data_IF_608513393501
#
_entry.id   IF_608513393501
#
_cell.length_a   1.000
_cell.length_b   1.000
_cell.length_c   1.000
_cell.angle_alpha   90.00
_cell.angle_beta   90.00
_cell.angle_gamma   90.00
#
_symmetry.space_group_name_H-M   'P 1'
#
loop_
_entity.id
_entity.type
_entity.pdbx_description
1 polymer ?
#
# COMPACT_ATOMS: atom_id res chain seq x y z
N UNK A 1 18.47 -4.97 -34.25
CA UNK A 1 18.85 -5.57 -35.48
C UNK A 1 18.13 -5.50 -36.39
N UNK A 2 16.83 -6.64 -36.17
CA UNK A 2 15.63 -7.04 -36.91
C UNK A 2 14.51 -5.95 -36.35
N UNK A 3 14.49 -5.64 -35.17
CA UNK A 3 13.50 -5.21 -34.72
C UNK A 3 13.33 -3.52 -35.08
N UNK A 4 14.88 -2.72 -34.94
CA UNK A 4 15.39 -1.51 -35.24
C UNK A 4 15.05 -0.81 -36.50
N UNK A 5 15.42 -2.42 -37.60
CA UNK A 5 15.07 -2.06 -38.70
C UNK A 5 13.78 -1.98 -39.42
N UNK A 6 12.83 -3.21 -38.81
CA UNK A 6 11.17 -2.79 -39.23
C UNK A 6 10.49 -1.09 -39.04
N UNK A 7 11.27 -0.79 -37.85
CA UNK A 7 10.64 0.03 -37.01
C UNK A 7 10.96 1.42 -38.14
N UNK A 8 12.63 1.38 -38.15
CA UNK A 8 13.30 2.63 -39.00
C UNK A 8 12.25 2.50 -40.59
N UNK A 9 12.26 1.32 -41.00
CA UNK A 9 11.42 1.19 -42.16
C UNK A 9 9.87 1.58 -42.23
N UNK A 10 8.67 1.59 -41.10
CA UNK A 10 7.49 2.13 -41.12
C UNK A 10 7.74 3.39 -40.68
N UNK A 11 8.63 3.73 -40.55
CA UNK A 11 8.63 4.94 -39.72
C UNK A 11 8.93 5.98 -40.94
N UNK A 12 9.32 5.23 -42.09
CA UNK A 12 9.71 5.94 -43.74
C UNK A 12 8.74 5.45 -44.60
N UNK A 13 7.85 4.42 -44.47
CA UNK A 13 7.16 3.65 -45.43
C UNK A 13 5.69 3.91 -44.82
N UNK A 14 5.03 4.00 -43.83
CA UNK A 14 4.31 3.87 -42.68
C UNK A 14 3.54 2.48 -43.33
N UNK A 15 2.16 2.44 -42.99
CA UNK A 15 1.55 1.64 -43.49
C UNK A 15 1.26 0.98 -45.21
N UNK A 16 1.34 1.81 -45.93
CA UNK A 16 1.90 1.33 -47.39
C UNK A 16 2.89 0.09 -47.58
N UNK A 17 3.51 0.24 -46.69
CA UNK A 17 4.82 -0.45 -46.41
C UNK A 17 4.91 -1.84 -46.17
N UNK A 18 3.79 -1.93 -44.94
CA UNK A 18 3.26 -2.68 -44.49
C UNK A 18 2.54 -3.46 -45.43
N UNK A 19 1.44 -2.90 -45.89
CA UNK A 19 0.61 -3.84 -46.88
C UNK A 19 1.16 -4.02 -48.32
N UNK A 20 2.04 -3.69 -48.49
CA UNK A 20 3.61 -4.54 -49.54
C UNK A 20 3.75 -5.80 -49.09
N UNK A 21 4.58 -5.61 -48.03
CA UNK A 21 5.02 -6.98 -47.67
C UNK A 21 3.93 -8.26 -47.06
N UNK A 22 3.13 -7.47 -46.57
CA UNK A 22 2.25 -8.82 -46.60
C UNK A 22 1.22 -9.05 -47.78
N UNK A 23 1.23 -8.39 -48.56
CA UNK A 23 0.29 -8.59 -49.73
C UNK A 23 1.35 -9.25 -50.84
N UNK A 24 2.38 -9.42 -50.65
CA UNK A 24 3.15 -10.13 -51.96
C UNK A 24 3.11 -11.61 -51.69
N UNK A 25 2.29 -12.04 -52.56
CA UNK A 25 2.30 -13.57 -52.74
C UNK A 25 3.14 -14.14 -53.12
N UNK A 26 4.20 -13.77 -53.64
CA UNK A 26 5.64 -14.62 -53.94
C UNK A 26 6.45 -15.32 -52.30
N UNK A 27 6.20 -14.69 -51.34
CA UNK A 27 6.48 -14.62 -49.75
C UNK A 27 5.32 -15.23 -49.46
N UNK A 28 5.41 -16.60 -48.80
CA UNK A 28 3.81 -16.97 -47.76
C UNK A 28 5.08 -17.06 -46.39
N UNK A 29 4.00 -16.24 -46.07
CA UNK A 29 4.75 -16.63 -44.39
C UNK A 29 4.11 -17.24 -43.59
N UNK A 30 5.05 -17.78 -42.81
CA UNK A 30 5.01 -18.47 -41.97
C UNK A 30 3.99 -17.99 -40.98
N UNK A 31 2.95 -18.76 -40.37
CA UNK A 31 2.19 -17.93 -39.08
C UNK A 31 2.92 -16.94 -38.28
N UNK A 32 4.20 -18.07 -37.65
CA UNK A 32 5.05 -17.42 -36.26
C UNK A 32 5.94 -15.94 -36.81
N UNK A 33 6.07 -16.20 -38.28
CA UNK A 33 7.15 -15.08 -38.92
C UNK A 33 6.03 -13.42 -38.99
N UNK A 34 4.84 -14.13 -39.54
CA UNK A 34 3.62 -13.05 -39.56
C UNK A 34 3.65 -12.48 -37.99
N UNK A 35 3.25 -13.04 -37.03
CA UNK A 35 2.90 -12.82 -35.61
C UNK A 35 4.48 -12.37 -35.04
N UNK A 36 5.64 -12.44 -35.43
CA UNK A 36 7.04 -11.73 -35.09
C UNK A 36 7.70 -10.23 -35.77
N UNK A 37 6.59 -10.03 -37.20
CA UNK A 37 6.53 -9.26 -37.93
C UNK A 37 5.81 -8.03 -36.98
N UNK A 38 4.36 -8.33 -37.03
CA UNK A 38 3.36 -7.54 -36.23
C UNK A 38 3.95 -7.30 -34.88
N UNK A 39 4.69 -7.85 -34.13
CA UNK A 39 5.11 -7.74 -32.83
C UNK A 39 6.05 -6.42 -32.37
N UNK A 40 6.52 -6.42 -33.91
CA UNK A 40 7.52 -5.21 -34.26
C UNK A 40 6.53 -3.87 -35.03
N UNK A 41 5.10 -3.78 -34.99
CA UNK A 41 4.54 -2.24 -35.20
C UNK A 41 4.28 -1.98 -33.93
N UNK A 42 3.90 -0.32 -34.48
CA UNK A 42 2.88 -0.13 -33.18
C UNK A 42 0.97 -0.30 -33.11
N UNK A 43 1.22 -1.05 -31.61
CA UNK A 43 -0.18 -1.40 -31.27
C UNK A 43 -1.34 0.01 -31.77
N UNK A 44 -2.12 -0.08 -32.48
CA UNK A 44 -3.29 0.46 -32.98
C UNK A 44 -4.42 -0.29 -33.84
N UNK A 45 -5.46 0.23 -33.65
CA UNK A 45 -6.61 -0.16 -34.66
C UNK A 45 -6.31 -1.05 -36.01
N UNK A 46 -5.38 -0.38 -36.60
CA UNK A 46 -4.90 -1.14 -37.92
C UNK A 46 -4.39 -2.19 -37.81
N UNK A 47 -3.27 -2.96 -36.61
CA UNK A 47 -2.87 -3.95 -35.75
C UNK A 47 -3.89 -5.25 -35.75
N UNK A 48 -4.90 -4.34 -35.30
CA UNK A 48 -5.68 -5.31 -34.76
C UNK A 48 -6.54 -5.82 -35.77
N UNK A 49 -6.97 -4.74 -36.42
CA UNK A 49 -7.72 -5.37 -37.43
C UNK A 49 -7.11 -6.83 -38.53
N UNK A 50 -5.91 -6.42 -38.63
CA UNK A 50 -4.91 -7.62 -39.37
C UNK A 50 -4.91 -8.55 -38.43
N UNK A 51 -4.23 -8.36 -37.16
CA UNK A 51 -4.52 -9.42 -36.22
C UNK A 51 -5.96 -10.72 -35.91
N UNK A 52 -7.18 -9.49 -36.11
CA UNK A 52 -8.35 -10.20 -36.00
C UNK A 52 -9.01 -10.94 -37.07
N UNK A 53 -8.06 -10.93 -38.12
CA UNK A 53 -8.05 -12.07 -39.23
C UNK A 53 -7.08 -13.27 -39.49
N UNK A 54 -6.25 -13.58 -38.35
CA UNK A 54 -5.06 -14.70 -38.23
C UNK A 54 -6.17 -15.25 -37.16
N UNK A 55 -5.71 -16.49 -36.91
CA UNK A 55 -6.76 -17.73 -36.60
C UNK A 55 -5.76 -17.39 -35.15
N UNK A 56 -6.98 -17.64 -33.47
CA UNK A 56 -6.77 -17.55 -32.33
C UNK A 56 -5.99 -17.84 -31.43
N UNK A 57 -5.06 -19.00 -32.23
CA UNK A 57 -3.38 -19.03 -32.13
C UNK A 57 -2.57 -18.32 -32.01
N UNK A 58 -2.43 -17.78 -33.27
CA UNK A 58 -1.61 -16.57 -33.66
C UNK A 58 -1.61 -15.24 -33.11
N UNK A 59 -3.21 -14.73 -32.63
CA UNK A 59 -3.64 -13.55 -32.17
C UNK A 59 -2.71 -13.76 -30.20
N UNK A 60 -3.02 -15.12 -29.70
CA UNK A 60 -2.69 -15.18 -28.39
C UNK A 60 -0.94 -15.31 -28.85
N UNK A 61 -0.63 -15.99 -29.61
CA UNK A 61 1.22 -15.73 -29.58
C UNK A 61 1.68 -14.16 -29.91
N UNK A 62 0.86 -13.12 -30.49
CA UNK A 62 1.10 -12.04 -31.02
C UNK A 62 1.16 -10.89 -29.25
N UNK A 63 -0.02 -11.33 -28.73
CA UNK A 63 -0.28 -11.10 -27.20
C UNK A 63 0.83 -10.79 -25.91
N UNK A 64 1.03 -12.63 -26.05
CA UNK A 64 2.11 -13.19 -25.45
C UNK A 64 3.90 -12.49 -25.81
N UNK A 65 3.89 -12.29 -26.98
CA UNK A 65 5.65 -11.43 -27.18
C UNK A 65 5.58 -9.94 -27.84
N UNK A 66 4.40 -9.30 -27.75
CA UNK A 66 4.30 -8.05 -27.52
C UNK A 66 4.84 -7.11 -26.91
N UNK A 67 5.24 -5.85 -27.39
CA UNK A 67 6.30 -5.07 -26.48
C UNK A 67 5.13 -3.95 -26.38
N UNK A 68 4.42 -3.41 -25.05
CA UNK A 68 4.32 -2.02 -24.91
C UNK A 68 4.85 -0.98 -25.10
N UNK A 69 6.24 -0.97 -24.85
CA UNK A 69 6.80 0.67 -25.58
C UNK A 69 6.47 1.43 -26.48
N UNK A 70 5.46 0.58 -27.49
CA UNK A 70 5.33 0.77 -29.22
C UNK A 70 3.85 1.52 -28.79
N UNK A 71 3.13 1.67 -28.20
CA UNK A 71 1.27 1.82 -28.58
C UNK A 71 1.73 3.21 -28.44
N UNK A 72 0.47 3.81 -30.31
CA UNK A 72 0.46 4.97 -30.90
C UNK A 72 -0.90 5.45 -30.37
N UNK A 73 -2.06 5.14 -30.29
CA UNK A 73 -2.86 5.43 -29.97
C UNK A 73 -3.74 5.52 -28.69
N UNK A 74 -4.29 6.28 -28.02
CA UNK A 74 -4.85 6.36 -26.80
C UNK A 74 -6.33 5.65 -26.86
N UNK A 75 -7.11 5.40 -27.99
CA UNK A 75 -8.51 4.79 -27.86
C UNK A 75 -7.86 3.00 -27.71
N UNK A 76 -7.05 2.94 -27.74
CA UNK A 76 -6.45 1.30 -28.16
C UNK A 76 -6.06 0.35 -26.72
N UNK A 77 -5.51 1.74 -25.46
CA UNK A 77 -5.00 1.14 -23.98
C UNK A 77 -6.13 0.39 -23.15
N UNK A 78 -7.33 0.64 -23.46
CA UNK A 78 -8.15 -0.39 -22.47
C UNK A 78 -8.45 -1.61 -23.13
N UNK A 79 -8.31 -1.79 -24.45
CA UNK A 79 -8.76 -3.42 -25.13
C UNK A 79 -7.13 -3.72 -25.14
N UNK A 80 -6.58 -3.08 -25.07
CA UNK A 80 -4.86 -3.58 -24.81
C UNK A 80 -4.76 -4.24 -23.32
N UNK A 81 -4.92 -3.29 -22.58
CA UNK A 81 -4.55 -4.11 -20.92
C UNK A 81 -5.44 -5.09 -20.94
N UNK A 82 -7.20 -5.35 -21.23
CA UNK A 82 -7.37 -6.59 -21.43
C UNK A 82 -7.02 -7.65 -21.95
N UNK A 83 -6.97 -7.26 -23.49
CA UNK A 83 -6.39 -8.54 -24.50
C UNK A 83 -4.61 -8.96 -23.66
N UNK A 84 -3.74 -8.25 -23.03
CA UNK A 84 -2.51 -8.53 -21.99
C UNK A 84 -3.01 -9.29 -20.60
N UNK A 85 -4.10 -9.18 -20.35
CA UNK A 85 -5.10 -9.95 -18.90
C UNK A 85 -5.48 -11.10 -19.23
N UNK A 86 -6.11 -11.05 -20.67
CA UNK A 86 -6.56 -12.90 -21.20
C UNK A 86 -5.52 -13.50 -21.33
N UNK A 87 -4.50 -13.33 -21.54
CA UNK A 87 -3.40 -13.96 -22.23
C UNK A 87 -2.30 -14.49 -21.04
N UNK A 88 -2.74 -13.84 -19.60
CA UNK A 88 -1.95 -14.23 -18.36
C UNK A 88 -0.56 -13.31 -18.60
N UNK A 89 -0.45 -12.00 -18.99
CA UNK A 89 0.57 -10.81 -19.06
C UNK A 89 0.36 -9.13 -17.78
N UNK A 90 -0.32 -9.71 -16.44
CA UNK A 90 -0.73 -8.40 -15.34
C UNK A 90 0.82 -7.87 -15.63
N UNK A 91 2.11 -7.65 -15.29
CA UNK A 91 2.91 -7.03 -15.34
C UNK A 91 3.16 -5.72 -16.66
N UNK A 92 3.16 -7.03 -17.78
CA UNK A 92 3.05 -5.76 -19.18
C UNK A 92 1.92 -4.91 -18.93
N UNK A 93 0.43 -5.19 -18.33
CA UNK A 93 -0.30 -4.57 -18.65
C UNK A 93 -0.36 -3.32 -17.17
N UNK A 94 0.47 -3.83 -16.18
CA UNK A 94 1.01 -2.72 -15.09
C UNK A 94 1.44 -1.16 -15.51
N UNK A 95 2.80 -2.04 -16.67
CA UNK A 95 3.51 -0.90 -16.75
C UNK A 95 2.81 -0.26 -18.12
N UNK A 96 2.12 -0.47 -18.71
CA UNK A 96 1.22 0.15 -19.64
C UNK A 96 0.27 1.37 -18.71
N UNK A 97 -0.21 0.56 -17.82
CA UNK A 97 -1.06 1.19 -17.00
C UNK A 97 -0.53 2.77 -16.35
N UNK A 98 0.61 2.06 -15.65
CA UNK A 98 2.02 3.71 -15.52
C UNK A 98 3.06 4.27 -16.22
N UNK A 99 3.01 3.90 -18.03
CA UNK A 99 2.62 4.88 -18.84
C UNK A 99 2.04 5.81 -18.52
N UNK A 100 0.72 5.16 -19.02
CA UNK A 100 -0.37 6.27 -18.95
C UNK A 100 -0.36 7.07 -17.99
N UNK A 101 -0.85 6.93 -16.79
CA UNK A 101 -0.88 7.42 -15.69
C UNK A 101 0.50 9.06 -15.31
N UNK A 102 1.38 8.13 -16.09
CA UNK A 102 2.42 9.33 -16.35
C UNK A 102 2.32 10.50 -17.23
N UNK A 103 1.66 10.49 -18.10
CA UNK A 103 1.37 11.20 -19.18
C UNK A 103 0.11 12.10 -19.26
N UNK A 104 0.57 13.49 -18.28
CA UNK A 104 -0.31 14.05 -17.61
C UNK A 104 -1.48 14.31 -18.95
N UNK A 105 -0.37 15.00 -20.12
CA UNK A 105 -1.36 15.61 -21.30
C UNK A 105 -2.16 14.19 -22.45
N UNK A 106 -2.14 13.22 -21.74
CA UNK A 106 -2.22 12.30 -22.26
C UNK A 106 -3.34 11.41 -21.40
N UNK A 107 -3.82 11.57 -20.25
CA UNK A 107 -4.55 11.00 -19.13
C UNK A 107 -5.95 10.80 -19.50
N UNK A 108 -6.62 9.62 -20.09
CA UNK A 108 -8.22 9.45 -20.35
C UNK A 108 -8.51 8.94 -18.95
N UNK A 109 -9.27 9.16 -18.47
CA UNK A 109 -9.90 8.11 -17.73
C UNK A 109 -9.80 6.60 -17.60
N UNK A 110 -8.90 6.01 -17.15
CA UNK A 110 -8.82 4.58 -17.60
C UNK A 110 -10.37 4.37 -16.72
N UNK A 111 -10.90 3.00 -16.47
CA UNK A 111 -12.08 2.56 -16.19
C UNK A 111 -11.62 2.21 -15.01
N UNK A 112 -11.94 2.98 -13.47
CA UNK A 112 -11.81 1.66 -12.05
C UNK A 112 -11.79 0.80 -12.51
N UNK A 113 -12.87 0.11 -12.97
CA UNK A 113 -12.86 -1.44 -12.90
C UNK A 113 -11.71 -2.07 -13.45
N UNK A 114 -11.44 -1.45 -14.22
CA UNK A 114 -10.23 -2.31 -15.25
C UNK A 114 -9.17 -1.55 -14.42
N UNK A 115 -8.65 -0.95 -13.35
CA UNK A 115 -7.58 -0.70 -12.95
C UNK A 115 -7.64 -1.92 -11.78
N UNK A 116 -8.45 -2.28 -11.02
CA UNK A 116 -9.17 -2.94 -10.46
C UNK A 116 -8.56 -4.48 -11.09
N UNK A 117 -9.44 -4.85 -11.93
CA UNK A 117 -8.40 -6.06 -12.63
C UNK A 117 -7.69 -6.07 -13.08
N UNK A 118 -6.31 -5.22 -12.93
CA UNK A 118 -5.13 -5.54 -13.00
C UNK A 118 -4.79 -5.87 -12.27
N UNK A 119 -5.15 -5.13 -10.97
CA UNK A 119 -4.80 -5.57 -9.43
C UNK A 119 -4.82 -6.51 -8.97
N UNK A 120 -6.31 -7.46 -9.58
CA UNK A 120 -6.23 -8.83 -8.69
C UNK A 120 -5.71 -9.67 -9.92
N UNK A 121 -5.92 -9.52 -11.01
CA UNK A 121 -4.97 -10.32 -12.00
C UNK A 121 -2.97 -10.52 -11.35
N UNK A 122 -2.68 -9.41 -10.95
CA UNK A 122 -1.33 -9.63 -10.63
C UNK A 122 -1.55 -10.01 -9.49
N UNK A 123 -2.26 -9.88 -8.50
CA UNK A 123 -2.37 -10.98 -7.02
C UNK A 123 -2.50 -11.92 -7.15
N UNK A 124 -3.21 -12.32 -8.20
CA UNK A 124 -3.69 -14.24 -8.59
C UNK A 124 -2.29 -14.86 -9.47
N UNK A 125 -1.71 -13.90 -10.06
CA UNK A 125 -0.36 -14.23 -10.82
C UNK A 125 0.75 -14.90 -9.88
N UNK A 126 0.94 -16.27 -10.17
CA UNK A 126 2.05 -17.07 -9.22
C UNK A 126 3.45 -15.73 -9.79
N UNK A 127 4.35 -15.70 -9.08
CA UNK A 127 5.66 -15.35 -9.36
C UNK A 127 6.33 -16.77 -10.33
N UNK A 128 6.03 -16.63 -11.27
CA UNK A 128 6.47 -17.92 -12.23
C UNK A 128 6.04 -17.35 -13.56
N UNK A 129 7.23 -16.70 -14.10
CA UNK A 129 8.12 -16.85 -14.89
C UNK A 129 8.88 -15.44 -15.11
N UNK A 130 8.86 -14.59 -14.53
CA UNK A 130 9.65 -13.54 -14.77
C UNK A 130 10.11 -13.07 -13.71
N UNK A 131 11.74 -13.25 -13.25
CA UNK A 131 12.42 -12.96 -12.40
C UNK A 131 12.51 -11.34 -12.29
N UNK A 132 11.81 -10.23 -11.57
CA UNK A 132 11.65 -9.12 -11.57
C UNK A 132 13.03 -8.49 -11.18
N UNK A 133 14.03 -7.92 -12.64
CA UNK A 133 14.89 -7.71 -12.37
C UNK A 133 14.77 -6.38 -10.66
N UNK A 134 15.77 -5.77 -10.53
CA UNK A 134 15.41 -4.62 -9.37
C UNK A 134 14.72 -3.72 -10.34
N UNK A 135 15.03 -3.69 -11.47
CA UNK A 135 14.54 -2.19 -12.45
C UNK A 135 12.63 -2.71 -12.59
N UNK A 136 12.23 -3.88 -12.70
CA UNK A 136 11.32 -4.61 -12.61
C UNK A 136 10.42 -4.01 -11.06
N UNK A 137 11.18 -4.70 -10.30
CA UNK A 137 10.85 -4.16 -8.90
C UNK A 137 10.15 -3.22 -8.65
N UNK A 138 10.81 -2.33 -9.05
CA UNK A 138 10.79 -0.58 -8.84
C UNK A 138 9.15 -0.19 -10.03
N UNK A 139 9.60 -0.67 -11.36
CA UNK A 139 8.31 -0.26 -11.89
C UNK A 139 7.03 -0.75 -11.34
N UNK A 140 6.87 -1.79 -10.99
CA UNK A 140 5.75 -2.40 -10.28
C UNK A 140 5.45 -1.72 -8.77
N UNK A 141 6.12 -1.42 -8.09
CA UNK A 141 6.36 -0.51 -7.06
C UNK A 141 5.43 1.16 -7.71
N UNK A 142 5.82 1.38 -8.25
CA UNK A 142 5.49 2.50 -9.14
C UNK A 142 4.42 2.50 -9.83
N UNK A 143 3.59 1.39 -10.25
CA UNK A 143 2.65 1.21 -11.35
C UNK A 143 1.76 0.74 -9.93
N UNK A 144 1.59 0.47 -9.25
CA UNK A 144 0.75 -0.34 -8.30
C UNK A 144 0.33 1.49 -7.35
N UNK A 145 1.58 2.26 -6.73
CA UNK A 145 1.09 3.56 -6.24
C UNK A 145 0.50 4.02 -7.16
N UNK A 146 0.73 4.18 -8.37
CA UNK A 146 0.00 5.37 -9.22
C UNK A 146 -1.80 4.84 -9.64
N UNK A 147 -1.97 3.23 -9.64
CA UNK A 147 -3.21 3.02 -9.70
C UNK A 147 -4.37 3.29 -8.29
N UNK A 148 -3.48 3.22 -7.47
CA UNK A 148 -3.92 3.29 -5.91
C UNK A 148 -4.56 4.92 -5.83
N UNK A 149 -3.43 5.73 -6.46
CA UNK A 149 -3.31 7.65 -6.64
C UNK A 149 -4.83 7.87 -7.14
N UNK A 150 -4.67 6.88 -8.79
CA UNK A 150 -5.80 7.22 -9.89
C UNK A 150 -7.42 6.97 -8.76
N UNK A 151 -7.53 5.75 -8.14
CA UNK A 151 -8.50 5.21 -7.26
C UNK A 151 -8.95 5.60 -6.50
N UNK A 152 -8.00 6.86 -5.29
CA UNK A 152 -8.17 7.26 -4.54
C UNK A 152 -8.78 8.61 -4.70
N UNK A 153 -8.97 9.28 -6.36
CA UNK A 153 -9.86 10.50 -7.02
C UNK A 153 -10.79 10.08 -7.44
N UNK A 154 -11.07 8.52 -7.54
CA UNK A 154 -12.49 8.29 -8.21
C UNK A 154 -13.63 7.63 -7.07
N UNK A 155 -14.72 7.89 -7.43
CA UNK A 155 -15.59 7.69 -6.11
C UNK A 155 -16.19 6.10 -6.38
N UNK A 156 -15.06 4.98 -6.27
CA UNK A 156 -15.20 3.51 -5.43
C UNK A 156 -15.22 3.50 -4.39
N UNK A 157 -15.74 1.46 -4.25
CA UNK A 157 -16.28 1.43 -2.71
C UNK A 157 -14.98 1.09 -2.25
N UNK A 158 -15.28 1.65 -0.80
CA UNK A 158 -14.11 1.44 -0.19
C UNK A 158 -13.28 0.11 0.74
N UNK A 159 -14.49 -0.79 0.02
CA UNK A 159 -14.72 -2.16 0.96
C UNK A 159 -13.83 -2.48 0.12
N UNK A 160 -13.43 -2.36 -1.36
CA UNK A 160 -13.17 -3.52 -2.60
C UNK A 160 -11.51 -2.93 -2.37
N UNK A 161 -11.04 -1.91 -2.32
CA UNK A 161 -10.10 -0.89 -2.54
C UNK A 161 -9.20 -1.29 -1.26
N UNK A 162 -9.89 -1.62 0.01
CA UNK A 162 -9.50 -1.72 1.25
C UNK A 162 -9.00 -3.18 1.45
N UNK A 163 -9.45 -4.22 0.65
CA UNK A 163 -9.22 -5.92 0.33
C UNK A 163 -8.02 -5.32 -0.50
N UNK A 164 -7.56 -4.49 -1.75
CA UNK A 164 -6.67 -4.11 -2.85
C UNK A 164 -5.33 -3.85 -1.57
N UNK A 165 -5.54 -2.68 -0.59
CA UNK A 165 -4.31 -2.46 0.14
C UNK A 165 -3.94 -3.38 1.26
N UNK A 166 -4.69 -4.41 1.26
CA UNK A 166 -4.51 -5.52 2.31
C UNK A 166 -3.18 -6.84 1.18
N UNK A 167 -3.49 -6.67 0.06
CA UNK A 167 -2.61 -7.59 -0.71
C UNK A 167 -1.69 -7.25 -0.88
N UNK A 168 -1.59 -5.49 -1.37
CA UNK A 168 -0.07 -4.81 -1.45
C UNK A 168 0.22 -4.43 -0.55
N UNK A 169 -0.25 -4.49 0.92
CA UNK A 169 1.01 -3.72 1.76
C UNK A 169 1.93 -3.43 2.00
N UNK A 170 3.15 -4.71 1.77
CA UNK A 170 4.74 -4.44 1.23
C UNK A 170 4.88 -3.93 0.37
N UNK A 171 4.34 -3.53 -0.77
CA UNK A 171 4.60 -2.65 -1.52
C UNK A 171 4.11 -1.01 -1.09
N UNK A 172 2.73 -0.58 -0.69
CA UNK A 172 2.46 0.54 -0.29
C UNK A 172 3.19 1.19 0.54
N UNK A 173 4.05 0.25 1.83
CA UNK A 173 4.27 1.18 2.67
C UNK A 173 5.62 1.71 2.51
N UNK A 174 6.66 1.31 1.40
CA UNK A 174 7.38 1.57 0.62
C UNK A 174 7.29 3.19 -0.09
N UNK A 175 5.67 3.43 -0.16
CA UNK A 175 5.18 4.47 -1.20
C UNK A 175 4.56 5.91 -0.85
N UNK A 176 4.51 6.86 -1.53
CA UNK A 176 4.14 7.80 -0.43
C UNK A 176 2.92 7.92 -0.65
N UNK A 177 1.98 7.15 -1.16
CA UNK A 177 0.66 6.59 -0.62
C UNK A 177 0.37 5.49 0.24
N UNK A 178 0.97 5.34 1.50
CA UNK A 178 1.02 4.66 2.40
C UNK A 178 -1.24 4.10 2.16
N UNK A 179 -1.30 3.35 3.02
CA UNK A 179 -2.67 2.26 2.93
C UNK A 179 -3.38 3.03 3.69
N UNK A 180 -4.02 4.41 2.99
CA UNK A 180 -4.88 4.95 3.32
C UNK A 180 -6.52 4.64 4.20
N UNK A 181 -7.15 3.58 3.52
CA UNK A 181 -8.31 2.82 4.19
C UNK A 181 -8.23 1.94 4.84
N UNK A 182 -6.89 0.86 4.65
CA UNK A 182 -6.58 0.30 6.38
C UNK A 182 -6.79 1.11 7.45
N UNK A 183 -5.63 2.28 7.29
CA UNK A 183 -5.61 3.23 8.67
C UNK A 183 -6.93 3.59 9.04
N UNK A 184 -7.17 4.08 8.26
CA UNK A 184 -8.95 4.91 8.11
C UNK A 184 -10.10 4.11 9.02
N UNK A 185 -9.77 2.76 8.58
CA UNK A 185 -10.69 1.61 9.11
C UNK A 185 -10.16 1.06 10.59
N UNK A 186 -8.94 0.95 10.99
CA UNK A 186 -8.52 0.63 11.97
C UNK A 186 -8.96 1.90 13.26
N UNK A 187 -9.11 3.18 12.71
CA UNK A 187 -8.95 4.23 13.94
C UNK A 187 -10.39 4.60 13.61
N UNK A 188 -10.97 3.93 13.17
CA UNK A 188 -12.96 4.00 12.76
C UNK A 188 -13.34 3.11 13.85
N UNK A 189 -12.35 1.73 13.63
CA UNK A 189 -13.33 0.28 13.59
C UNK A 189 -12.50 -0.28 15.02
N UNK A 190 -12.79 -0.32 16.45
CA UNK A 190 -11.89 -0.54 17.01
C UNK A 190 -11.86 -2.05 16.97
N UNK A 191 -12.71 -2.71 16.57
CA UNK A 191 -13.03 -4.50 16.43
C UNK A 191 -11.73 -5.10 15.59
N UNK A 192 -12.01 -3.80 14.44
CA UNK A 192 -11.13 -4.37 13.19
C UNK A 192 -9.59 -4.44 13.78
N UNK A 193 -9.58 -2.87 14.60
CA UNK A 193 -8.23 -3.11 15.21
C UNK A 193 -7.70 -4.68 16.16
N UNK A 194 -8.92 -4.99 16.93
CA UNK A 194 -8.70 -6.15 17.67
C UNK A 194 -8.62 -7.32 17.11
N UNK A 195 -9.11 -7.40 16.32
CA UNK A 195 -8.93 -8.51 14.37
C UNK A 195 -6.94 -8.17 14.03
N UNK A 196 -6.99 -7.65 14.13
CA UNK A 196 -5.29 -7.56 13.27
C UNK A 196 -4.36 -7.56 14.57
N UNK A 197 -4.63 -7.55 15.56
CA UNK A 197 -4.08 -7.91 16.88
C UNK A 197 -4.03 -9.10 17.12
N UNK A 198 -5.06 -10.29 16.62
CA UNK A 198 -4.97 -11.66 16.37
C UNK A 198 -3.99 -12.46 15.58
N UNK A 199 -3.81 -11.55 14.30
CA UNK A 199 -2.74 -12.07 13.59
C UNK A 199 -1.26 -11.73 14.35
N UNK A 200 -1.05 -11.05 14.72
CA UNK A 200 0.05 -10.65 15.37
C UNK A 200 0.51 -11.23 16.99
N UNK A 201 -0.16 -11.19 17.73
CA UNK A 201 -0.02 -11.65 18.87
C UNK A 201 -0.60 -12.89 19.30
N UNK A 202 0.09 -13.51 19.97
CA UNK A 202 -0.36 -14.57 20.85
C UNK A 202 -1.62 -14.64 21.76
N UNK A 203 -2.50 -15.59 22.14
CA UNK A 203 -2.95 -14.98 23.46
C UNK A 203 -2.48 -15.06 24.25
N UNK A 204 -2.84 -14.55 25.76
CA UNK A 204 -2.31 -14.57 26.83
C UNK A 204 -2.28 -15.97 27.72
N UNK A 205 -3.03 -16.59 27.07
CA UNK A 205 -3.57 -18.20 27.46
C UNK A 205 -2.99 -19.40 26.97
N UNK A 206 -2.40 -18.69 25.51
CA UNK A 206 -2.22 -20.12 24.48
C UNK A 206 -0.72 -19.61 24.18
N UNK A 207 -0.40 -19.12 25.37
CA UNK A 207 1.72 -19.20 25.19
C UNK A 207 2.12 -20.45 24.86
N UNK A 208 1.67 -21.68 25.10
CA UNK A 208 2.40 -22.87 24.95
C UNK A 208 2.02 -23.70 23.66
N UNK A 209 1.31 -22.75 22.83
CA UNK A 209 1.17 -23.89 21.62
C UNK A 209 1.59 -22.82 20.14
N UNK A 210 3.33 -23.08 20.23
CA UNK A 210 4.05 -21.90 19.76
C UNK A 210 4.39 -22.72 18.34
N UNK A 211 4.11 -24.00 18.14
CA UNK A 211 5.21 -25.21 17.43
C UNK A 211 4.30 -25.74 16.59
N UNK A 212 2.96 -25.08 15.55
CA UNK A 212 2.85 -25.66 14.38
C UNK A 212 1.68 -23.97 13.51
N UNK A 213 2.46 -22.83 13.29
CA UNK A 213 2.00 -21.94 12.55
C UNK A 213 2.15 -22.07 10.89
N UNK A 214 1.32 -22.74 10.30
CA UNK A 214 1.25 -22.23 8.99
C UNK A 214 1.78 -21.40 8.44
N UNK A 215 2.39 -21.27 7.17
CA UNK A 215 3.20 -20.24 6.50
C UNK A 215 2.29 -19.01 5.83
N UNK A 216 0.93 -19.27 5.82
CA UNK A 216 -0.47 -18.33 5.78
C UNK A 216 -0.31 -17.35 7.47
N UNK A 217 -0.13 -18.72 8.08
CA UNK A 217 -0.17 -17.53 9.74
C UNK A 217 0.86 -16.88 9.32
N UNK A 218 1.98 -17.02 9.32
CA UNK A 218 2.88 -16.23 9.49
C UNK A 218 3.04 -14.99 8.58
N UNK A 219 2.72 -14.92 7.39
CA UNK A 219 2.57 -14.11 6.25
C UNK A 219 1.28 -12.74 6.96
N UNK A 220 0.04 -13.28 7.46
CA UNK A 220 -0.63 -12.61 7.97
C UNK A 220 -0.22 -11.81 9.01
N UNK A 221 0.42 -12.84 10.04
CA UNK A 221 0.93 -12.00 11.53
C UNK A 221 1.94 -10.85 10.60
N UNK A 222 3.05 -11.31 9.65
CA UNK A 222 3.93 -10.28 9.12
C UNK A 222 3.32 -8.55 8.74
N UNK A 223 2.05 -8.86 7.98
CA UNK A 223 0.95 -8.06 7.17
C UNK A 223 0.55 -7.50 8.27
N UNK A 224 0.34 -7.83 9.61
CA UNK A 224 -0.81 -7.37 10.26
C UNK A 224 0.33 -6.24 11.66
N UNK A 225 1.61 -6.86 11.49
CA UNK A 225 2.54 -6.04 12.24
C UNK A 225 2.91 -4.80 11.16
N UNK A 226 3.49 -5.03 10.24
CA UNK A 226 3.55 -4.17 9.15
C UNK A 226 2.46 -2.54 9.24
N UNK A 227 1.09 -3.29 9.41
CA UNK A 227 0.22 -2.17 9.40
C UNK A 227 -0.12 -1.35 10.36
N UNK A 228 0.54 -2.30 11.42
CA UNK A 228 0.08 -1.55 12.55
C UNK A 228 1.29 -0.28 13.54
N UNK A 229 2.56 -0.89 12.60
CA UNK A 229 4.09 -0.17 12.48
C UNK A 229 3.83 1.17 11.36
N UNK A 230 3.19 0.71 10.53
CA UNK A 230 2.61 1.88 9.32
C UNK A 230 1.50 3.20 9.79
N UNK A 231 0.51 2.53 11.28
CA UNK A 231 -0.59 3.40 11.34
C UNK A 231 -0.26 4.44 12.67
N UNK A 232 -0.70 6.05 11.96
CA UNK A 232 -0.47 7.26 13.19
C UNK A 232 -1.87 7.61 12.90
N UNK A 233 -2.87 7.55 12.48
CA UNK A 233 -3.88 7.70 12.44
C UNK A 233 -4.54 7.86 14.07
N UNK A 234 -4.57 8.82 14.48
CA UNK A 234 -5.59 8.92 15.91
C UNK A 234 -7.18 8.28 15.94
N UNK A 235 -7.90 7.53 16.17
CA UNK A 235 -9.16 7.50 16.34
C UNK A 235 -9.80 8.97 17.08
N UNK A 236 -11.02 8.87 16.12
CA UNK A 236 -11.55 10.66 16.75
C UNK A 236 -11.05 11.62 16.54
N UNK A 237 -9.87 11.51 15.45
CA UNK A 237 -9.01 12.68 14.66
C UNK A 237 -9.76 13.56 13.53
N UNK A 238 -10.27 14.83 13.99
CA UNK A 238 -10.77 15.00 12.50
C UNK A 238 -10.07 15.74 11.77
N UNK A 239 -10.16 15.91 10.42
CA UNK A 239 -9.39 16.81 9.53
C UNK A 239 -8.79 18.15 9.73
N UNK A 240 -8.90 18.81 10.42
CA UNK A 240 -8.84 20.14 11.08
C UNK A 240 -7.96 19.82 12.14
N UNK A 241 -7.28 18.43 12.83
CA UNK A 241 -6.52 18.24 13.75
C UNK A 241 -7.26 18.40 14.95
N UNK A 242 -8.08 18.47 15.16
CA UNK A 242 -9.30 18.48 16.34
C UNK A 242 -9.47 16.71 16.64
N UNK A 243 -9.52 16.88 18.09
CA UNK A 243 -9.78 15.18 18.54
C UNK A 243 -11.16 15.40 18.80
N UNK A 244 -12.25 14.77 18.21
CA UNK A 244 -13.52 14.49 18.86
C UNK A 244 -13.20 13.44 20.44
N UNK A 245 -13.39 14.08 21.46
CA UNK A 245 -13.54 13.58 23.00
C UNK A 245 -14.04 12.17 23.04
N UNK A 246 -15.65 12.33 22.41
CA UNK A 246 -16.70 10.91 22.93
C UNK A 246 -16.13 9.41 21.70
N UNK A 247 -15.60 10.44 20.54
CA UNK A 247 -15.32 9.06 19.84
C UNK A 247 -14.71 8.62 20.09
N UNK A 248 -13.26 9.09 20.61
CA UNK A 248 -11.85 8.55 20.86
C UNK A 248 -12.10 7.58 22.39
N UNK A 249 -13.12 8.18 23.38
CA UNK A 249 -13.32 7.42 24.10
C UNK A 249 -13.76 6.22 23.73
N UNK A 250 -14.89 6.68 23.19
CA UNK A 250 -15.69 5.00 22.96
C UNK A 250 -14.60 4.28 21.75
N UNK A 251 -14.11 4.73 21.06
CA UNK A 251 -12.75 4.03 20.34
C UNK A 251 -12.16 3.10 21.34
N UNK A 252 -11.23 3.49 22.46
CA UNK A 252 -10.48 3.07 23.43
C UNK A 252 -10.95 2.03 24.02
N UNK A 253 -12.44 2.45 24.50
CA UNK A 253 -13.13 1.46 25.68
C UNK A 253 -13.67 0.08 24.82
N UNK A 254 -13.92 0.52 23.33
CA UNK A 254 -14.48 -0.68 22.70
C UNK A 254 -13.22 -2.19 22.34
N UNK A 255 -12.39 -1.10 21.76
CA UNK A 255 -10.88 -1.96 21.05
C UNK A 255 -10.56 -2.38 22.50
N UNK A 256 -10.33 -1.57 23.54
CA UNK A 256 -9.64 -2.54 25.06
C UNK A 256 -11.01 -4.06 25.33
N UNK A 257 -12.07 -3.52 25.46
CA UNK A 257 -13.20 -4.99 25.32
C UNK A 257 -12.80 -5.97 24.44
N UNK A 258 -12.37 -5.48 22.91
CA UNK A 258 -12.45 -6.72 22.27
C UNK A 258 -10.66 -7.36 22.31
N UNK A 259 -10.10 -6.40 22.74
CA UNK A 259 -8.36 -7.07 23.19
C UNK A 259 -8.53 -8.00 24.35
N UNK A 260 -9.47 -7.83 25.63
CA UNK A 260 -9.24 -8.85 26.40
C UNK A 260 -10.46 -9.52 26.18
N UNK A 261 -11.31 -10.17 25.43
CA UNK A 261 -12.64 -10.95 25.36
C UNK A 261 -11.39 -11.89 24.07
N UNK A 262 -10.30 -11.69 23.97
CA UNK A 262 -9.67 -12.30 23.21
C UNK A 262 -8.28 -12.34 23.55
N UNK A 263 -7.97 -12.48 24.30
CA UNK A 263 -6.84 -12.75 25.24
C UNK A 263 -5.72 -12.04 25.49
N UNK A 264 -5.82 -10.61 24.76
CA UNK A 264 -4.55 -9.74 24.10
C UNK A 264 -5.18 -8.14 25.03
N UNK A 265 -5.06 -8.44 26.35
CA UNK A 265 -5.22 -6.96 26.93
C UNK A 265 -4.25 -6.15 27.46
N UNK A 266 -3.10 -7.03 27.91
CA UNK A 266 -1.94 -6.07 27.75
C UNK A 266 -1.06 -5.81 26.58
N UNK A 267 -1.40 -6.40 25.10
CA UNK A 267 -0.94 -6.13 23.90
C UNK A 267 -2.06 -5.15 23.46
N UNK A 268 -3.06 -5.30 23.89
CA UNK A 268 -4.03 -4.02 23.31
C UNK A 268 -3.96 -2.78 24.11
N UNK A 269 -3.80 -2.69 25.27
CA UNK A 269 -3.45 -1.61 26.22
C UNK A 269 -2.16 -0.91 25.22
N UNK A 270 -1.22 -1.78 25.32
CA UNK A 270 0.67 -0.93 24.68
C UNK A 270 -0.20 -1.05 23.27
N UNK A 271 -0.94 -1.15 22.49
CA UNK A 271 -0.82 -0.96 21.14
C UNK A 271 -2.08 0.85 21.14
N UNK A 272 -2.75 0.71 21.67
CA UNK A 272 -3.82 1.77 22.26
C UNK A 272 -2.44 2.60 22.56
N UNK A 273 -1.93 2.86 23.76
CA UNK A 273 -0.74 3.70 23.96
C UNK A 273 -0.06 4.01 22.79
N UNK A 274 0.60 3.57 21.82
CA UNK A 274 1.07 3.90 20.48
C UNK A 274 0.41 4.54 20.15
N UNK A 275 -0.51 4.46 19.38
CA UNK A 275 -1.43 5.43 18.49
C UNK A 275 -1.31 6.37 18.77
N UNK A 276 -2.15 6.76 20.62
CA UNK A 276 -2.21 7.57 21.30
C UNK A 276 -1.12 8.99 21.52
N UNK A 277 -0.04 8.20 21.66
CA UNK A 277 1.62 8.91 21.26
C UNK A 277 1.30 10.04 20.47
N UNK A 278 0.67 9.87 18.77
CA UNK A 278 0.42 10.78 17.77
C UNK A 278 -0.48 11.59 17.85
N UNK A 279 -1.00 12.16 19.22
CA UNK A 279 -2.45 12.93 19.53
C UNK A 279 -1.35 14.10 19.55
N UNK A 280 -1.83 14.73 18.64
CA UNK A 280 -1.83 16.50 18.32
C UNK A 280 -1.82 16.93 20.02
N UNK A 281 -0.36 18.15 19.74
CA UNK A 281 -0.57 18.92 21.21
C UNK A 281 -1.68 19.58 21.62
N UNK A 282 -2.16 19.39 22.60
CA UNK A 282 -3.02 20.38 23.26
C UNK A 282 -3.01 22.01 23.21
N UNK A 283 -4.48 22.71 23.26
CA UNK A 283 -4.18 23.84 23.19
C UNK A 283 -3.40 24.88 23.92
N UNK A 284 -3.17 23.92 25.08
CA UNK A 284 -2.53 24.69 26.56
C UNK A 284 -0.87 24.92 26.25
N UNK A 285 -0.68 23.74 24.65
CA UNK A 285 0.97 23.75 24.42
C UNK A 285 1.58 22.56 24.79
N UNK A 286 0.53 21.86 26.20
CA UNK A 286 1.39 20.93 26.96
C UNK A 286 0.96 19.40 26.44
N UNK A 287 1.81 18.74 25.91
CA UNK A 287 1.87 17.22 25.16
C UNK A 287 1.51 16.16 26.92
N UNK A 288 1.34 15.26 26.87
CA UNK A 288 -0.07 14.77 25.31
C UNK A 288 -1.07 15.58 25.72
N UNK A 289 -1.90 15.63 24.89
CA UNK A 289 -3.59 15.91 24.17
C UNK A 289 -4.12 16.11 25.78
N UNK A 290 -4.95 16.68 26.06
CA UNK A 290 -5.86 17.15 27.39
C UNK A 290 -6.44 15.69 27.09
N UNK A 291 -7.14 15.23 26.34
CA UNK A 291 -7.87 14.42 25.88
C UNK A 291 -7.36 13.17 26.34
N UNK A 292 -6.21 12.71 26.17
CA UNK A 292 -5.25 11.44 26.26
C UNK A 292 -4.93 10.89 27.64
N UNK A 293 -4.91 12.68 28.24
CA UNK A 293 -4.22 12.38 29.75
C UNK A 293 -5.58 12.43 30.46
N UNK A 294 -7.06 12.64 29.92
CA UNK A 294 -7.77 11.98 30.97
C UNK A 294 -8.18 10.28 30.86
N UNK A 295 -7.82 9.67 29.49
CA UNK A 295 -7.99 8.71 28.84
C UNK A 295 -6.69 7.79 29.72
N UNK A 296 -5.21 8.27 30.64
CA UNK A 296 -4.07 7.93 31.16
C UNK A 296 -4.66 7.89 32.60
N UNK A 297 -4.88 8.81 33.05
CA UNK A 297 -5.83 9.34 34.02
C UNK A 297 -7.14 8.56 34.55
N UNK A 298 -7.58 7.98 33.97
CA UNK A 298 -8.64 7.00 33.94
C UNK A 298 -8.69 5.50 33.96
N UNK A 299 -7.87 4.90 33.08
CA UNK A 299 -7.44 3.79 32.67
C UNK A 299 -6.62 3.24 33.93
N UNK A 300 -5.48 3.81 34.06
CA UNK A 300 -4.61 3.68 35.29
C UNK A 300 -3.84 2.24 34.56
N UNK A 301 -3.85 2.18 33.35
CA UNK A 301 -3.03 0.96 32.36
C UNK A 301 -1.18 1.19 32.48
N UNK A 302 -0.63 0.54 33.21
CA UNK A 302 1.27 0.46 32.67
C UNK A 302 1.30 0.27 31.76
N UNK A 303 0.96 -0.90 30.91
CA UNK A 303 0.56 -1.22 29.09
C UNK A 303 0.85 0.10 28.34
N UNK A 304 -0.28 0.58 28.74
CA UNK A 304 -0.76 1.95 27.57
C UNK A 304 0.38 2.80 28.35
N UNK A 305 0.24 3.21 29.31
CA UNK A 305 1.80 4.38 29.93
C UNK A 305 3.08 3.66 29.01
N UNK A 306 3.42 2.10 28.89
CA UNK A 306 4.40 2.06 28.23
C UNK A 306 4.25 2.11 26.72
N UNK A 307 3.25 1.94 25.93
CA UNK A 307 3.15 1.59 24.61
C UNK A 307 3.18 3.42 24.12
N UNK A 308 2.79 4.68 24.74
CA UNK A 308 3.35 5.57 24.18
C UNK A 308 4.29 6.28 24.92
N UNK A 309 5.08 5.48 26.02
CA UNK A 309 6.79 5.87 26.55
C UNK A 309 7.64 5.22 25.45
N UNK A 310 7.35 4.43 24.38
CA UNK A 310 8.40 3.68 23.59
C UNK A 310 8.37 4.49 22.24
N UNK A 311 7.13 4.72 22.05
CA UNK A 311 6.68 4.85 20.87
C UNK A 311 7.51 6.46 20.63
N UNK A 312 7.34 7.26 22.18
CA UNK A 312 8.00 8.82 21.80
C UNK A 312 9.73 8.56 21.49
N UNK A 313 10.15 7.74 22.51
CA UNK A 313 11.96 7.34 22.85
C UNK A 313 12.35 7.47 20.90
N UNK A 314 11.92 6.42 20.56
CA UNK A 314 11.99 6.48 18.41
C UNK A 314 11.80 7.77 17.58
N UNK A 315 10.95 7.96 18.61
CA UNK A 315 10.71 10.14 17.38
C UNK A 315 12.06 10.87 17.66
N UNK A 316 12.81 10.48 18.66
CA UNK A 316 13.86 11.56 19.73
C UNK A 316 13.05 12.78 19.90
N UNK A 317 13.64 13.54 21.02
CA UNK A 317 13.29 14.31 21.74
C UNK A 317 14.21 14.75 23.04
N UNK A 318 13.96 15.83 23.47
CA UNK A 318 14.49 16.48 24.78
C UNK A 318 13.97 16.37 26.00
N UNK A 319 15.02 15.66 26.96
CA UNK A 319 14.42 14.98 27.99
C UNK A 319 13.96 16.65 29.44
N UNK A 320 14.36 17.84 28.95
CA UNK A 320 13.61 19.14 29.44
C UNK A 320 12.64 19.89 29.27
N UNK A 321 12.14 19.54 28.11
CA UNK A 321 10.61 19.79 27.74
C UNK A 321 9.61 18.66 28.43
N UNK A 322 10.10 17.47 28.19
CA UNK A 322 8.98 16.40 28.82
C UNK A 322 9.30 16.71 30.47
N UNK A 323 10.24 17.16 31.34
CA UNK A 323 10.08 17.66 32.62
C UNK A 323 9.19 18.64 32.61
N UNK A 324 9.21 19.90 32.03
CA UNK A 324 8.17 21.26 32.07
C UNK A 324 6.84 20.69 31.78
N UNK A 325 6.87 19.49 30.89
CA UNK A 325 5.22 19.14 30.67
C UNK A 325 4.91 18.36 32.44
N UNK A 326 5.60 17.55 32.51
CA UNK A 326 5.84 16.88 33.93
C UNK A 326 5.00 17.25 34.98
N UNK A 327 6.30 18.61 35.30
CA UNK A 327 5.85 19.81 36.30
C UNK A 327 4.55 20.73 36.15
N UNK A 328 4.48 20.91 34.93
CA UNK A 328 2.94 21.52 34.57
C UNK A 328 1.61 20.74 35.27
N UNK A 329 1.88 19.27 34.86
CA UNK A 329 0.51 18.38 35.10
C UNK A 329 0.65 17.83 36.68
N UNK A 330 1.69 18.27 37.50
CA UNK A 330 1.92 17.30 38.30
C UNK A 330 0.79 17.35 39.60
N UNK A 331 0.08 18.41 39.40
CA UNK A 331 -1.41 18.65 40.37
C UNK A 331 -2.87 18.35 39.72
N UNK A 332 -2.75 18.43 38.60
CA UNK A 332 -3.91 17.68 38.03
C UNK A 332 -4.37 16.67 37.25
N UNK A 333 -3.06 15.87 36.69
CA UNK A 333 -2.65 14.65 36.30
C UNK A 333 -1.65 13.82 36.07
N UNK A 334 -1.27 13.30 37.35
CA UNK A 334 -0.60 13.09 38.25
C UNK A 334 -0.01 11.49 38.02
N UNK A 335 -0.47 10.89 36.83
CA UNK A 335 -0.03 9.85 36.09
C UNK A 335 0.49 10.09 35.11
N UNK A 336 0.19 11.06 34.19
CA UNK A 336 0.45 11.35 33.43
C UNK A 336 1.65 12.67 33.33
N UNK A 337 2.02 12.84 34.63
CA UNK A 337 3.14 13.79 35.18
C UNK A 337 4.42 12.64 35.14
N UNK A 338 3.80 11.49 35.87
CA UNK A 338 4.92 10.12 36.04
C UNK A 338 5.63 9.37 34.89
N UNK A 339 4.45 9.84 34.18
CA UNK A 339 4.53 9.01 32.71
C UNK A 339 5.59 10.27 31.99
N UNK A 340 5.39 11.18 32.20
CA UNK A 340 6.42 12.12 31.46
C UNK A 340 7.65 12.16 31.93
N UNK A 341 8.08 12.20 33.46
CA UNK A 341 9.44 12.19 34.23
C UNK A 341 10.10 10.80 33.81
N UNK A 342 8.87 9.49 33.49
CA UNK A 342 9.85 8.45 33.17
C UNK A 342 10.82 8.68 31.89
N UNK A 343 9.94 9.14 30.53
CA UNK A 343 9.94 9.49 29.22
C UNK A 343 11.35 10.66 29.71
N UNK A 344 11.78 11.65 30.47
CA UNK A 344 12.74 12.35 30.45
C UNK A 344 14.17 11.88 30.80
N UNK A 345 13.64 10.24 31.57
CA UNK A 345 15.03 9.89 32.44
C UNK A 345 15.36 8.65 31.42
N UNK A 346 14.34 8.63 30.54
CA UNK A 346 15.21 7.94 29.25
C UNK A 346 16.27 8.45 28.86
N UNK A 347 15.90 9.65 28.14
CA UNK A 347 16.49 10.38 27.21
C UNK A 347 18.25 11.10 27.94
N UNK A 348 17.05 11.61 29.68
CA UNK A 348 19.06 11.54 29.85
C UNK A 348 20.36 10.34 30.06
N UNK A 349 19.65 9.19 30.50
CA UNK A 349 20.13 7.66 30.27
C UNK A 349 20.88 7.44 28.91
N UNK A 350 20.46 7.71 28.19
CA UNK A 350 20.97 7.88 26.32
C UNK A 350 21.72 8.46 26.19
N UNK A 351 21.64 10.12 26.38
CA UNK A 351 22.74 10.97 26.24
C UNK A 351 23.74 10.92 26.75
N UNK A 352 24.01 10.41 27.80
CA UNK A 352 24.81 9.83 28.84
C UNK A 352 26.06 8.71 27.67
N UNK A 353 25.32 8.05 27.11
CA UNK A 353 25.93 6.53 26.45
C UNK A 353 26.58 7.45 25.40
N UNK A 354 25.93 8.20 24.90
CA UNK A 354 26.64 8.49 23.44
C UNK A 354 28.00 9.61 23.55
N UNK A 355 27.72 9.85 24.80
CA UNK A 355 28.94 10.79 25.02
C UNK A 355 30.16 10.38 25.35
N UNK A 356 30.51 9.24 25.18
CA UNK A 356 31.59 8.48 25.26
C UNK A 356 32.54 7.71 24.48
N UNK A 357 31.61 8.20 23.27
CA UNK A 357 32.54 7.71 21.82
C UNK A 357 33.23 8.58 21.65
#
# INVERSE_FOLDING_TARGET
MAIEFVQTRFAIGKWNWVEQMLGNEQKRWFSQQTVSFLTTLPICQRTMNLLANLEEEEQSLYWQAVSVNWIISQDDYEVTIRKLLEVNRPYTALDLVGLILRNEQESKDLSPTLLIEVLEELANSTFGTETLTPDGYHRCVDGVEKIFCELDQLNVEDSEIARLEWVYLPLLEQTLRQPKLLHRKLSKNPLFFAEILKFVYLSEDDRDESDSLDEEAMIRANLGRELLESWYQVPGLAEEGTIDSEELKIWVSKAREACCANGRGERGDYEIGRILAYAPKAADGIYPNSIVREIIEKLESEDLERGIVESLWNEGGDAEIYRNYAIALQTTDYRTAAMLEKIASIYDSDSHRDGFE
#
